data_IF_354106512963
#
_entry.id   IF_354106512963
#
_cell.length_a   1.000
_cell.length_b   1.000
_cell.length_c   1.000
_cell.angle_alpha   90.00
_cell.angle_beta   90.00
_cell.angle_gamma   90.00
#
_symmetry.space_group_name_H-M   'P 1'
#
loop_
_entity.id
_entity.type
_entity.pdbx_description
1 polymer ?
#
# COMPACT_ATOMS: atom_id res chain seq x y z
N UNK A 1 -23.21 -16.72 0.21
CA UNK A 1 -22.37 -15.45 0.47
C UNK A 1 -23.03 -14.60 1.15
N UNK A 2 -22.75 -14.93 2.43
CA UNK A 2 -22.44 -13.57 3.86
C UNK A 2 -21.85 -12.33 3.55
N UNK A 3 -21.61 -11.62 2.19
CA UNK A 3 -21.15 -9.83 2.30
C UNK A 3 -22.32 -9.21 2.18
N UNK A 4 -22.54 -8.10 3.47
CA UNK A 4 -22.81 -7.73 3.30
C UNK A 4 -22.56 -6.37 3.08
N UNK A 5 -23.33 -5.26 2.51
CA UNK A 5 -22.44 -3.91 2.87
C UNK A 5 -23.88 -2.92 2.63
N UNK A 6 -23.28 -1.63 3.44
CA UNK A 6 -24.20 -0.70 3.84
C UNK A 6 -23.21 0.54 3.63
N UNK A 7 -23.91 1.90 3.80
CA UNK A 7 -23.35 3.25 3.92
C UNK A 7 -23.95 3.98 4.61
N UNK A 8 -23.32 4.85 5.22
CA UNK A 8 -23.76 5.94 6.43
C UNK A 8 -24.03 6.90 5.44
N UNK A 9 -24.53 7.79 6.39
CA UNK A 9 -25.24 8.84 6.28
C UNK A 9 -23.95 10.02 5.67
N UNK A 10 -22.50 10.05 6.09
CA UNK A 10 -21.88 10.62 5.26
C UNK A 10 -20.89 10.20 4.47
N UNK A 11 -20.96 9.02 3.92
CA UNK A 11 -20.59 8.10 2.93
C UNK A 11 -20.12 7.29 2.55
N UNK A 12 -19.22 7.03 3.95
CA UNK A 12 -18.38 5.98 4.82
C UNK A 12 -19.46 4.43 3.77
N UNK A 13 -18.57 3.40 4.04
CA UNK A 13 -18.72 2.17 3.47
C UNK A 13 -18.60 1.19 4.66
N UNK A 14 -19.53 0.21 4.76
CA UNK A 14 -19.25 -0.38 5.76
C UNK A 14 -19.19 -1.84 5.37
N UNK A 15 -18.81 -2.72 5.32
CA UNK A 15 -18.79 -4.07 4.64
C UNK A 15 -18.16 -5.42 5.69
N UNK A 16 -19.14 -6.45 5.52
CA UNK A 16 -19.01 -7.07 6.01
C UNK A 16 -18.90 -8.75 5.50
N UNK A 17 -17.90 -10.05 5.86
CA UNK A 17 -18.27 -11.23 5.86
C UNK A 17 -18.51 -11.95 7.18
N UNK A 18 -19.48 -12.15 7.42
CA UNK A 18 -19.81 -12.87 9.05
C UNK A 18 -19.61 -14.63 8.66
N UNK A 19 -18.69 -15.00 10.23
CA UNK A 19 -18.25 -16.28 9.92
C UNK A 19 -18.74 -17.00 11.20
N UNK A 20 -19.44 -16.96 11.72
CA UNK A 20 -19.36 -17.16 13.06
C UNK A 20 -18.92 -18.58 13.62
N UNK A 21 -18.41 -19.44 12.99
CA UNK A 21 -18.04 -20.65 13.22
C UNK A 21 -16.21 -20.12 13.69
N UNK A 22 -15.94 -18.73 13.36
CA UNK A 22 -14.38 -18.21 14.02
C UNK A 22 -14.62 -17.73 15.61
N UNK A 23 -13.63 -17.80 16.41
CA UNK A 23 -13.27 -16.85 17.53
C UNK A 23 -12.48 -15.68 17.68
N UNK A 24 -12.50 -15.36 15.76
CA UNK A 24 -11.43 -14.24 15.62
C UNK A 24 -12.02 -13.13 14.34
N UNK A 25 -11.58 -11.61 14.83
CA UNK A 25 -12.39 -11.34 13.41
C UNK A 25 -10.88 -10.23 13.11
N UNK A 26 -10.77 -10.31 11.66
CA UNK A 26 -10.22 -9.25 10.75
C UNK A 26 -10.83 -8.15 10.75
N UNK A 27 -10.60 -6.64 10.83
CA UNK A 27 -11.00 -5.56 10.38
C UNK A 27 -10.32 -4.46 10.42
N UNK A 28 -10.46 -3.64 9.20
CA UNK A 28 -9.85 -2.17 8.98
C UNK A 28 -10.64 -1.30 8.13
N UNK A 29 -9.92 -0.23 8.37
CA UNK A 29 -9.92 0.82 7.71
C UNK A 29 -9.37 1.03 6.14
N UNK A 30 -10.11 1.14 5.02
CA UNK A 30 -9.21 1.59 3.89
C UNK A 30 -9.23 2.80 3.36
N UNK A 31 -8.65 3.53 3.17
CA UNK A 31 -8.45 4.93 2.97
C UNK A 31 -8.47 4.86 0.91
N UNK A 32 -9.33 5.26 0.12
CA UNK A 32 -9.08 5.54 -0.67
C UNK A 32 -7.84 6.52 -1.39
N UNK A 33 -6.54 6.90 -0.47
CA UNK A 33 -6.05 7.54 -1.27
C UNK A 33 -4.14 7.13 -0.83
N UNK A 34 -3.45 7.22 -1.87
CA UNK A 34 -2.24 6.89 -1.81
C UNK A 34 -0.80 7.49 -2.44
N UNK A 35 -0.05 7.17 -2.46
CA UNK A 35 0.81 7.82 -2.95
C UNK A 35 1.08 8.60 -4.67
N UNK A 36 0.04 7.50 -5.69
CA UNK A 36 -0.50 8.44 -6.45
C UNK A 36 -1.49 10.16 -6.17
N UNK A 37 -2.25 10.03 -5.06
CA UNK A 37 -2.75 11.11 -4.97
C UNK A 37 -1.66 12.07 -4.34
N UNK A 38 -0.53 12.05 -3.93
CA UNK A 38 0.56 12.86 -3.55
C UNK A 38 0.89 14.25 -4.94
N UNK A 39 0.71 15.69 -4.31
CA UNK A 39 1.64 16.42 -4.95
C UNK A 39 3.22 15.84 -5.61
N UNK A 40 4.01 16.66 -6.43
CA UNK A 40 5.36 16.66 -6.57
C UNK A 40 6.28 16.77 -5.49
N UNK A 41 5.65 17.95 -4.85
CA UNK A 41 6.68 18.52 -3.28
C UNK A 41 6.41 17.57 -2.17
N UNK A 42 5.53 16.56 -2.55
CA UNK A 42 5.01 15.81 -1.28
C UNK A 42 5.41 14.26 -1.36
N UNK A 43 5.87 13.79 -1.82
CA UNK A 43 6.22 12.69 -2.24
C UNK A 43 6.55 11.81 -1.09
N UNK A 44 5.81 10.92 -0.36
CA UNK A 44 6.21 9.84 0.41
C UNK A 44 5.40 10.20 1.84
N UNK A 45 4.65 11.56 2.01
CA UNK A 45 3.86 12.21 2.89
C UNK A 45 2.50 11.11 3.03
N UNK A 46 1.72 10.18 2.20
CA UNK A 46 0.90 9.16 2.70
C UNK A 46 1.81 8.09 3.46
N UNK A 47 2.79 7.60 3.18
CA UNK A 47 3.56 6.46 3.93
C UNK A 47 4.19 7.76 5.06
N UNK A 48 4.64 8.34 5.45
CA UNK A 48 4.89 9.23 6.47
C UNK A 48 3.73 9.39 7.48
N UNK A 49 2.43 9.91 6.95
CA UNK A 49 1.34 9.97 7.45
C UNK A 49 1.04 8.35 8.32
N UNK A 50 0.96 7.28 7.45
CA UNK A 50 0.79 5.91 7.77
C UNK A 50 1.81 5.57 9.26
N UNK A 51 2.93 5.93 9.08
CA UNK A 51 4.22 6.25 10.28
C UNK A 51 3.71 6.61 11.66
N UNK A 52 3.22 7.82 11.18
CA UNK A 52 2.65 8.56 12.10
C UNK A 52 1.38 8.87 12.88
N UNK A 53 0.09 8.09 12.48
CA UNK A 53 -0.84 8.06 12.99
C UNK A 53 -0.24 6.68 14.41
N UNK A 54 0.46 6.34 14.60
CA UNK A 54 0.64 5.06 15.46
C UNK A 54 1.11 5.51 16.32
N UNK A 55 2.08 7.26 16.91
CA UNK A 55 2.29 7.43 17.56
C UNK A 55 2.30 8.16 18.13
N UNK A 56 0.84 8.57 18.70
CA UNK A 56 0.02 8.69 19.63
C UNK A 56 -1.11 9.57 19.41
N UNK A 57 -2.44 9.71 20.12
CA UNK A 57 -3.48 10.48 19.84
C UNK A 57 -3.60 11.08 21.06
N UNK A 58 -5.13 12.12 20.70
CA UNK A 58 -5.33 13.10 22.13
C UNK A 58 -5.43 11.92 23.34
N UNK A 59 -6.05 10.58 23.18
CA UNK A 59 -6.23 9.73 23.93
C UNK A 59 -5.56 8.37 24.33
N UNK A 60 -4.11 8.32 23.88
CA UNK A 60 -3.37 7.37 23.53
C UNK A 60 -1.82 7.79 23.41
N UNK A 61 -1.08 7.22 24.39
CA UNK A 61 0.39 7.59 23.77
C UNK A 61 1.14 6.39 23.00
N UNK A 62 1.34 6.27 22.01
CA UNK A 62 2.12 5.13 21.22
C UNK A 62 2.31 3.80 21.64
N UNK A 63 2.29 3.44 23.14
CA UNK A 63 2.80 2.49 24.18
C UNK A 63 1.00 2.00 24.10
N UNK A 64 0.46 2.91 24.53
CA UNK A 64 -0.84 2.19 24.67
C UNK A 64 -1.65 1.81 23.50
N UNK A 65 -1.31 2.88 22.45
CA UNK A 65 -2.03 1.82 21.31
C UNK A 65 -1.61 0.72 21.26
N UNK A 66 -0.02 -0.06 21.16
CA UNK A 66 0.65 -1.49 21.08
C UNK A 66 -0.51 -2.34 22.26
N UNK A 67 -0.45 -1.74 23.57
CA UNK A 67 -0.75 -2.53 24.98
C UNK A 67 -2.34 -2.63 24.69
N UNK A 68 -2.76 -1.64 24.10
CA UNK A 68 -4.48 -2.25 24.03
C UNK A 68 -4.52 -3.18 23.22
N UNK A 69 -3.91 -3.44 21.96
CA UNK A 69 -4.34 -4.26 20.98
C UNK A 69 -3.80 -5.88 21.77
N UNK A 70 -2.05 -5.68 21.92
CA UNK A 70 -1.68 -6.48 22.43
C UNK A 70 -2.18 -7.23 23.77
N UNK A 71 -3.19 -6.56 24.58
CA UNK A 71 -3.78 -7.21 25.85
C UNK A 71 -4.71 -7.96 25.36
N UNK A 72 -5.51 -7.75 24.16
CA UNK A 72 -6.49 -8.67 23.99
C UNK A 72 -6.16 -9.49 22.94
N UNK A 73 -5.12 -9.85 22.58
CA UNK A 73 -4.45 -10.92 21.66
C UNK A 73 -4.22 -10.91 20.26
N UNK A 74 -3.79 -9.67 20.42
CA UNK A 74 -4.49 -8.99 18.56
C UNK A 74 -2.93 -8.44 18.08
N UNK A 75 -3.35 -8.35 16.57
CA UNK A 75 -2.04 -7.55 16.33
C UNK A 75 -2.91 -6.38 15.27
N UNK A 76 -1.95 -5.31 14.94
CA UNK A 76 -2.42 -4.01 14.50
C UNK A 76 -1.42 -3.89 13.76
N UNK A 77 -1.81 -3.13 11.97
CA UNK A 77 -0.57 -2.75 11.25
C UNK A 77 -1.27 -1.95 10.42
N UNK A 78 -0.42 -1.11 9.18
CA UNK A 78 -1.03 -1.10 8.11
C UNK A 78 -0.48 -1.20 7.13
N UNK A 79 -0.73 -0.69 5.89
CA UNK A 79 0.21 -0.31 4.83
C UNK A 79 -0.08 0.85 4.01
N UNK A 80 0.99 1.65 3.50
CA UNK A 80 0.68 2.37 1.95
C UNK A 80 0.73 1.79 0.87
N UNK A 81 -0.28 1.91 -0.19
CA UNK A 81 0.05 1.35 -0.93
C UNK A 81 -0.17 2.87 -2.36
N UNK A 82 0.02 2.69 -3.45
CA UNK A 82 -0.23 3.33 -4.51
C UNK A 82 -1.24 4.45 -4.43
N UNK A 83 -2.44 3.47 -4.55
CA UNK A 83 -4.01 4.56 -4.43
C UNK A 83 -4.56 3.93 -3.15
N UNK A 84 -3.81 3.48 -2.07
CA UNK A 84 -4.93 2.97 -1.14
C UNK A 84 -3.74 2.94 0.18
N UNK A 85 -4.13 3.37 1.33
CA UNK A 85 -3.63 3.24 2.72
C UNK A 85 -4.44 2.69 3.62
N UNK A 86 -3.95 1.55 4.40
CA UNK A 86 -5.04 0.64 4.99
C UNK A 86 -4.43 0.66 6.46
N UNK A 87 -5.42 0.87 7.27
CA UNK A 87 -4.93 0.21 8.93
C UNK A 87 -6.01 -0.35 9.37
N UNK A 88 -5.76 -1.99 9.79
CA UNK A 88 -5.81 -2.91 10.09
C UNK A 88 -5.31 -3.60 11.49
N UNK A 89 -6.39 -4.24 12.26
CA UNK A 89 -6.40 -4.80 13.47
C UNK A 89 -7.29 -6.47 12.82
N UNK A 90 -6.30 -7.88 13.71
CA UNK A 90 -6.74 -8.86 13.78
C UNK A 90 -6.54 -8.93 15.48
N UNK A 91 -7.94 -9.15 16.29
CA UNK A 91 -8.48 -9.68 17.47
C UNK A 91 -9.60 -10.57 17.62
N UNK A 92 -9.43 -11.33 18.84
CA UNK A 92 -10.47 -12.04 18.89
C UNK A 92 -12.07 -11.73 19.16
N UNK A 93 -13.09 -12.28 18.67
CA UNK A 93 -14.63 -12.01 18.63
C UNK A 93 -15.30 -11.01 19.74
N UNK A 94 -14.43 -10.97 20.77
CA UNK A 94 -15.14 -9.73 21.85
C UNK A 94 -14.54 -8.52 21.73
N UNK A 95 -13.09 -8.15 21.25
CA UNK A 95 -12.56 -7.21 21.66
C UNK A 95 -12.38 -6.01 20.14
N UNK A 96 -13.15 -7.01 18.81
CA UNK A 96 -13.57 -5.54 17.57
C UNK A 96 -13.84 -4.30 17.93
N UNK A 97 -14.75 -3.99 18.77
CA UNK A 97 -15.01 -2.94 19.27
C UNK A 97 -13.79 -2.05 19.46
N UNK A 98 -13.15 -2.38 20.64
CA UNK A 98 -11.74 -1.76 21.17
C UNK A 98 -10.99 -1.67 20.04
N UNK A 99 -10.62 -2.79 19.00
CA UNK A 99 -9.84 -2.41 18.06
C UNK A 99 -10.51 -1.51 17.05
N UNK A 100 -11.66 -1.06 16.63
CA UNK A 100 -11.90 -0.13 15.84
C UNK A 100 -11.99 1.71 16.91
N UNK A 101 -12.09 1.16 17.65
CA UNK A 101 -11.90 2.50 18.49
C UNK A 101 -10.52 3.25 18.50
N UNK A 102 -9.49 1.84 18.35
CA UNK A 102 -8.10 2.35 18.50
C UNK A 102 -8.15 2.94 16.97
N UNK A 103 -8.55 2.03 15.76
CA UNK A 103 -8.43 2.42 14.35
C UNK A 103 -8.63 3.61 14.10
N UNK A 104 -10.02 4.22 14.54
CA UNK A 104 -10.61 5.38 14.57
C UNK A 104 -9.87 6.57 14.83
N UNK A 105 -9.13 6.10 16.33
CA UNK A 105 -8.42 7.39 17.36
C UNK A 105 -7.39 7.67 16.36
N UNK A 106 -6.28 6.46 15.99
CA UNK A 106 -5.26 6.95 14.82
C UNK A 106 -5.63 7.78 13.75
N UNK A 107 -6.90 7.25 13.03
CA UNK A 107 -7.11 8.15 11.66
C UNK A 107 -7.61 9.36 11.78
N UNK A 108 -8.61 10.38 13.11
CA UNK A 108 -8.81 11.39 13.10
C UNK A 108 -8.11 11.99 14.44
N UNK A 109 -7.53 11.27 15.03
CA UNK A 109 -7.05 12.22 16.91
C UNK A 109 -5.55 12.35 16.71
N UNK A 110 -5.06 11.71 15.86
CA UNK A 110 -3.45 11.74 15.78
C UNK A 110 -2.69 12.93 15.79
N UNK A 111 -1.80 13.26 17.37
CA UNK A 111 -1.20 15.01 17.25
C UNK A 111 -0.14 14.80 16.30
N UNK A 112 0.36 14.18 16.27
CA UNK A 112 1.85 14.46 15.18
C UNK A 112 2.89 15.52 16.61
N UNK A 113 3.01 14.64 17.04
CA UNK A 113 4.25 15.26 18.03
C UNK A 113 5.55 15.60 17.14
N UNK A 114 6.16 16.85 17.50
CA UNK A 114 7.37 17.11 16.62
C UNK A 114 8.48 16.09 16.87
N UNK A 115 8.71 16.18 18.38
CA UNK A 115 9.42 14.72 18.80
C UNK A 115 9.85 13.62 18.19
N UNK A 116 8.50 12.72 17.88
CA UNK A 116 8.15 11.45 17.30
C UNK A 116 8.26 11.68 15.93
N UNK A 117 7.86 13.07 15.42
CA UNK A 117 8.19 13.24 13.94
C UNK A 117 9.57 13.22 13.73
N UNK A 118 10.51 13.71 13.89
CA UNK A 118 11.70 13.80 13.81
C UNK A 118 12.40 12.15 14.10
N UNK A 119 12.14 11.39 15.20
CA UNK A 119 12.42 10.50 15.34
C UNK A 119 12.09 9.11 14.12
N UNK A 120 10.69 9.60 13.64
CA UNK A 120 10.04 8.59 12.15
C UNK A 120 11.16 9.16 11.43
N UNK A 121 10.76 10.38 10.94
CA UNK A 121 11.75 10.83 9.84
C UNK A 121 13.10 9.69 9.51
N UNK A 122 13.67 9.59 10.89
CA UNK A 122 14.57 9.33 10.82
C UNK A 122 14.78 7.20 10.18
N UNK A 123 13.58 7.21 10.63
CA UNK A 123 13.29 5.86 10.80
C UNK A 123 12.66 5.50 9.05
N UNK A 124 12.01 6.06 8.61
CA UNK A 124 11.66 5.89 6.86
C UNK A 124 12.98 6.18 6.27
N UNK A 125 14.10 7.01 6.79
CA UNK A 125 15.16 7.41 6.02
C UNK A 125 16.11 6.06 5.57
N UNK A 126 16.13 5.23 7.22
CA UNK A 126 16.33 4.19 6.79
C UNK A 126 15.92 3.41 6.22
N UNK A 127 14.65 2.78 5.84
CA UNK A 127 13.81 1.96 5.19
C UNK A 127 13.88 2.58 3.41
N UNK A 128 14.08 3.98 3.35
CA UNK A 128 14.55 4.24 1.54
C UNK A 128 15.61 3.76 1.43
N UNK A 129 16.63 3.62 2.27
CA UNK A 129 17.88 3.10 2.18
C UNK A 129 18.00 1.75 1.66
N UNK A 130 17.42 1.40 2.68
CA UNK A 130 17.56 -0.57 3.33
C UNK A 130 16.31 -1.17 1.76
N UNK A 131 15.28 -0.36 1.36
CA UNK A 131 14.96 -0.29 -0.03
C UNK A 131 15.92 -0.04 -1.31
N UNK A 132 16.81 0.76 -1.25
CA UNK A 132 17.90 0.96 -2.16
C UNK A 132 18.60 0.07 -2.31
N UNK A 133 19.36 -0.89 -1.00
CA UNK A 133 20.32 -2.06 -1.33
C UNK A 133 19.78 -3.12 -1.33
N UNK A 134 18.06 -3.39 -1.35
CA UNK A 134 17.83 -4.88 -1.84
C UNK A 134 17.18 -4.56 -3.47
N UNK A 135 17.95 -5.25 -4.08
CA UNK A 135 17.97 -5.25 -5.46
C UNK A 135 16.75 -5.90 -5.76
N UNK A 136 16.13 -6.24 -5.25
CA UNK A 136 14.35 -7.01 -5.49
C UNK A 136 13.77 -6.58 -4.91
N UNK A 137 13.87 -5.45 -4.56
CA UNK A 137 12.57 -4.06 -4.29
C UNK A 137 12.68 -2.97 -5.41
N UNK A 138 13.90 -2.30 -5.14
CA UNK A 138 14.79 -1.97 -6.24
C UNK A 138 14.38 -1.70 -7.86
N UNK A 139 14.55 -2.95 -8.36
CA UNK A 139 14.44 -3.10 -9.57
C UNK A 139 12.60 -3.30 -9.71
N UNK A 140 11.65 -3.42 -8.82
CA UNK A 140 10.37 -3.10 -9.17
C UNK A 140 9.75 -1.62 -9.28
N UNK A 141 10.72 -0.33 -8.44
CA UNK A 141 10.31 0.86 -8.33
C UNK A 141 11.38 1.80 -9.72
N UNK A 142 12.38 1.08 -10.13
CA UNK A 142 12.86 1.13 -11.45
C UNK A 142 12.07 0.69 -12.65
N UNK A 143 11.23 -0.52 -12.38
CA UNK A 143 10.48 -0.57 -13.36
C UNK A 143 9.10 -0.02 -13.46
N UNK A 144 8.49 0.32 -12.27
CA UNK A 144 7.34 1.60 -12.57
C UNK A 144 7.84 2.74 -12.71
N UNK A 145 9.20 3.40 -12.49
CA UNK A 145 9.28 4.89 -12.76
C UNK A 145 9.44 4.49 -15.05
N UNK A 146 10.16 3.62 -15.03
CA UNK A 146 10.62 3.29 -16.42
C UNK A 146 8.62 3.03 -17.12
N UNK A 147 8.32 2.45 -16.67
CA UNK A 147 6.64 2.59 -17.57
C UNK A 147 5.82 3.69 -17.32
N UNK A 148 6.01 4.63 -16.16
CA UNK A 148 4.82 5.81 -15.68
C UNK A 148 5.51 7.48 -16.28
N UNK A 149 7.00 7.22 -15.87
CA UNK A 149 7.68 8.36 -16.24
C UNK A 149 7.25 9.66 -14.92
N UNK A 150 6.68 11.01 -15.59
CA UNK A 150 6.68 12.27 -14.64
C UNK A 150 5.24 11.84 -13.82
N UNK A 151 4.01 10.89 -14.44
CA UNK A 151 3.15 10.52 -13.90
C UNK A 151 2.85 9.85 -12.44
N UNK A 152 2.24 10.46 -11.08
CA UNK A 152 2.27 10.26 -10.23
C UNK A 152 2.36 8.83 -9.81
N UNK A 153 2.18 7.61 -10.67
CA UNK A 153 2.40 6.50 -10.30
C UNK A 153 3.68 6.33 -10.81
N UNK A 154 4.38 6.88 -11.35
CA UNK A 154 5.95 6.55 -11.34
C UNK A 154 6.96 7.09 -10.30
N UNK A 155 6.61 7.74 -9.26
CA UNK A 155 7.08 7.63 -7.65
C UNK A 155 6.71 6.67 -7.30
N UNK A 156 8.23 6.58 -6.04
CA UNK A 156 8.03 5.72 -5.51
C UNK A 156 7.59 5.96 -3.88
N UNK A 157 6.61 4.92 -3.14
CA UNK A 157 5.87 4.83 -2.33
C UNK A 157 6.55 5.49 -1.13
N UNK A 158 7.67 5.00 -0.74
CA UNK A 158 8.41 5.80 0.27
C UNK A 158 8.56 7.17 0.24
N UNK A 159 8.54 7.84 -0.89
CA UNK A 159 9.14 9.34 -1.64
C UNK A 159 11.30 9.31 -1.78
N UNK A 160 11.20 10.30 -1.74
CA UNK A 160 12.90 11.08 -1.88
C UNK A 160 13.31 11.38 -0.57
N UNK A 161 14.48 10.73 -0.42
CA UNK A 161 15.32 11.39 0.77
C UNK A 161 14.88 12.95 0.82
N UNK A 162 15.48 13.89 -0.19
CA UNK A 162 15.36 15.10 0.07
C UNK A 162 13.81 15.80 0.63
N UNK A 163 12.60 15.33 0.07
CA UNK A 163 11.57 15.34 0.66
C UNK A 163 11.49 15.35 1.61
N UNK A 164 11.30 13.84 2.12
CA UNK A 164 11.07 12.60 3.41
C UNK A 164 11.97 14.08 4.69
N UNK A 165 12.93 14.64 4.31
CA UNK A 165 14.19 15.23 5.18
C UNK A 165 13.67 16.52 5.34
N UNK A 166 12.27 16.98 4.77
CA UNK A 166 11.76 18.03 4.78
C UNK A 166 10.59 18.60 5.56
N UNK A 167 9.68 17.02 5.18
CA UNK A 167 8.39 16.91 5.83
C UNK A 167 8.47 17.42 7.08
N UNK A 168 7.03 18.42 7.38
CA UNK A 168 6.74 19.41 8.60
C UNK A 168 5.30 18.41 8.93
N UNK A 169 4.62 18.66 10.02
CA UNK A 169 3.49 18.37 10.93
C UNK A 169 2.38 19.19 9.88
N UNK A 170 2.38 20.73 9.58
CA UNK A 170 1.80 20.98 8.92
C UNK A 170 1.16 20.72 7.66
N UNK A 171 2.19 19.75 7.02
CA UNK A 171 1.96 18.75 5.32
C UNK A 171 1.47 18.00 5.67
N UNK A 172 1.39 17.05 6.61
CA UNK A 172 1.12 15.83 6.91
C UNK A 172 -0.90 16.24 7.50
N UNK A 173 -0.44 17.07 8.12
CA UNK A 173 -2.16 17.47 8.11
C UNK A 173 -2.97 18.07 7.16
N UNK A 174 -2.74 19.43 6.16
CA UNK A 174 -2.64 19.44 5.00
C UNK A 174 -2.77 18.22 4.43
N UNK A 175 -2.49 17.11 3.76
CA UNK A 175 -2.69 16.51 3.69
C UNK A 175 -3.69 15.07 3.74
N UNK A 176 -3.80 14.72 5.25
CA UNK A 176 -4.90 14.20 5.90
C UNK A 176 -6.00 15.52 5.27
N UNK A 177 -6.53 16.28 5.97
CA UNK A 177 -7.21 17.08 5.36
C UNK A 177 -7.87 17.22 4.20
N UNK A 178 -6.54 16.62 2.67
CA UNK A 178 -7.25 16.67 1.45
C UNK A 178 -8.08 15.60 0.95
N UNK A 179 -7.40 14.39 1.21
CA UNK A 179 -7.39 13.02 1.33
C UNK A 179 -8.45 12.07 2.19
N UNK A 180 -8.39 12.14 3.48
CA UNK A 180 -9.16 11.67 4.90
C UNK A 180 -9.92 11.82 4.88
N UNK A 181 -11.43 11.43 3.92
CA UNK A 181 -13.15 12.02 3.63
C UNK A 181 -13.76 10.77 3.97
N UNK A 182 -14.85 10.66 4.67
CA UNK A 182 -15.81 9.03 4.86
C UNK A 182 -16.36 8.99 3.31
N UNK A 183 -16.34 9.26 2.36
CA UNK A 183 -17.10 9.06 1.36
C UNK A 183 -14.86 8.65 0.27
N UNK A 184 -14.32 8.48 0.59
CA UNK A 184 -12.92 7.82 0.48
C UNK A 184 -12.67 6.43 1.09
N UNK A 185 -13.53 6.21 2.36
CA UNK A 185 -13.51 5.15 3.19
C UNK A 185 -14.39 3.75 3.14
N UNK A 186 -13.99 2.80 3.27
CA UNK A 186 -14.97 1.68 3.37
C UNK A 186 -14.18 0.64 5.09
N UNK A 187 -15.02 0.63 5.76
CA UNK A 187 -14.33 0.13 7.12
C UNK A 187 -15.35 -1.62 6.59
N UNK A 188 -13.90 -2.18 6.63
CA UNK A 188 -14.32 -4.00 6.39
C UNK A 188 -14.11 -4.38 7.57
N UNK A 189 -14.32 -5.60 7.53
CA UNK A 189 -14.64 -6.85 8.64
C UNK A 189 -15.04 -8.08 7.70
N UNK A 190 -14.24 -8.94 8.73
CA UNK A 190 -14.42 -10.95 8.40
C UNK A 190 -14.18 -11.56 9.66
N UNK A 191 -15.16 -12.14 9.98
CA UNK A 191 -14.75 -13.05 11.01
C UNK A 191 -16.13 -13.01 11.62
N UNK A 192 -16.35 -13.64 13.28
CA UNK A 192 -17.28 -13.42 14.18
C UNK A 192 -17.94 -12.30 14.33
N UNK A 193 -18.64 -11.68 13.45
CA UNK A 193 -19.09 -10.35 13.39
C UNK A 193 -20.79 -9.90 12.93
N UNK A 194 -21.42 -9.29 13.87
CA UNK A 194 -22.46 -9.00 13.19
C UNK A 194 -22.64 -7.43 12.31
N UNK A 195 -23.43 -7.30 11.54
CA UNK A 195 -22.85 -6.41 10.37
C UNK A 195 -23.73 -5.08 11.17
N UNK A 196 -24.95 -5.40 11.91
CA UNK A 196 -25.58 -3.91 12.58
C UNK A 196 -24.83 -3.50 13.04
N UNK A 197 -24.19 -4.50 14.60
CA UNK A 197 -23.16 -3.76 15.28
C UNK A 197 -22.33 -3.29 14.60
N UNK A 198 -21.46 -3.46 13.56
CA UNK A 198 -20.28 -2.96 13.23
C UNK A 198 -20.55 -1.67 12.63
N UNK A 199 -21.59 -1.81 11.68
CA UNK A 199 -22.47 -0.89 11.20
C UNK A 199 -22.38 0.70 12.12
N UNK A 200 -23.52 0.09 13.52
CA UNK A 200 -23.51 1.55 14.56
C UNK A 200 -22.09 1.89 15.04
N UNK A 201 -20.95 0.88 15.36
CA UNK A 201 -20.25 1.23 16.23
C UNK A 201 -19.00 2.92 15.24
N UNK A 202 -18.97 2.02 13.78
CA UNK A 202 -18.88 2.57 12.64
C UNK A 202 -19.22 3.97 12.52
N UNK A 203 -20.53 4.08 12.23
CA UNK A 203 -21.39 5.67 12.50
C UNK A 203 -21.21 6.16 13.97
N UNK A 204 -21.13 5.91 15.32
CA UNK A 204 -20.38 6.04 16.30
C UNK A 204 -18.89 6.65 16.42
N UNK A 205 -18.58 6.23 16.23
CA UNK A 205 -16.91 6.80 16.26
C UNK A 205 -16.65 7.46 14.35
N UNK A 206 -17.61 7.52 13.56
CA UNK A 206 -16.59 7.83 12.26
C UNK A 206 -18.03 8.89 11.52
N UNK A 207 -18.97 9.04 12.29
CA UNK A 207 -19.96 9.07 11.67
C UNK A 207 -20.06 11.04 11.36
N UNK A 208 -19.05 11.77 12.24
CA UNK A 208 -18.42 13.00 11.86
C UNK A 208 -17.57 13.37 11.16
N UNK A 209 -17.22 12.07 10.27
CA UNK A 209 -15.90 12.88 9.12
C UNK A 209 -16.75 13.32 8.27
N UNK A 210 -16.12 14.44 7.80
CA UNK A 210 -16.44 14.88 6.85
C UNK A 210 -16.76 14.44 5.14
N UNK A 211 -17.61 14.91 4.87
CA UNK A 211 -17.99 14.12 2.86
C UNK A 211 -17.55 15.05 2.21
N UNK A 212 -16.52 15.15 2.22
CA UNK A 212 -15.49 16.10 0.48
C UNK A 212 -15.60 14.96 -0.96
N UNK A 213 -15.36 16.12 -1.90
CA UNK A 213 -15.26 15.80 -2.74
C UNK A 213 -13.97 15.72 -3.47
N UNK A 214 -13.49 13.92 -3.73
CA UNK A 214 -11.90 13.40 -4.04
C UNK A 214 -11.36 14.66 -4.99
N UNK A 215 -10.17 14.71 -5.02
CA UNK A 215 -9.73 15.32 -6.90
C UNK A 215 -9.33 14.36 -7.17
N UNK A 216 -9.96 14.35 -8.63
CA UNK A 216 -10.26 13.53 -9.63
C UNK A 216 -8.70 12.88 -10.02
N UNK A 217 -8.56 11.51 -9.99
CA UNK A 217 -7.52 11.04 -10.65
C UNK A 217 -7.10 10.79 -12.20
N UNK A 218 -5.95 11.40 -12.79
CA UNK A 218 -5.86 11.51 -14.45
C UNK A 218 -5.08 10.11 -14.86
N UNK A 219 -6.03 9.09 -15.85
CA UNK A 219 -5.17 8.08 -16.24
C UNK A 219 -3.88 8.04 -16.50
N UNK A 220 -2.93 7.14 -16.02
CA UNK A 220 -1.62 7.04 -16.46
C UNK A 220 -1.59 6.86 -18.07
N UNK A 221 -0.63 7.08 -18.75
CA UNK A 221 -0.04 6.44 -20.49
C UNK A 221 0.73 5.42 -19.85
N UNK A 222 1.14 4.49 -20.17
CA UNK A 222 2.28 3.89 -20.72
C UNK A 222 3.29 4.09 -21.43
N UNK A 223 4.72 4.25 -21.21
CA UNK A 223 5.62 4.20 -22.12
C UNK A 223 6.67 3.60 -21.89
N UNK A 224 7.39 3.23 -23.25
CA UNK A 224 8.53 2.16 -23.24
C UNK A 224 9.72 3.02 -22.98
N UNK A 225 10.41 2.70 -21.62
CA UNK A 225 11.58 3.43 -21.19
C UNK A 225 12.33 2.00 -20.80
N UNK A 226 13.43 2.54 -20.28
CA UNK A 226 14.51 1.67 -19.67
C UNK A 226 15.11 2.20 -18.30
N UNK A 227 14.76 2.04 -17.31
CA UNK A 227 15.44 2.61 -16.38
C UNK A 227 16.70 1.21 -15.46
N UNK A 228 18.17 2.07 -15.46
CA UNK A 228 19.35 0.81 -15.05
C UNK A 228 19.99 1.47 -13.85
N UNK A 229 19.74 0.61 -12.27
CA UNK A 229 20.38 0.92 -11.67
C UNK A 229 21.95 0.33 -11.79
N UNK A 230 23.56 0.69 -11.98
CA UNK A 230 24.92 -0.21 -11.48
C UNK A 230 24.98 -0.66 -9.85
N UNK A 231 25.18 -1.85 -9.35
CA UNK A 231 25.50 -2.00 -8.21
C UNK A 231 26.23 -3.10 -8.16
N UNK A 232 27.10 -3.03 -6.92
CA UNK A 232 27.76 -4.36 -6.80
C UNK A 232 27.29 -5.75 -6.40
N UNK A 233 26.66 -6.18 -7.53
CA UNK A 233 25.76 -7.36 -7.26
C UNK A 233 26.51 -8.30 -8.10
N UNK A 234 26.15 -9.74 -7.14
CA UNK A 234 26.85 -11.34 -7.81
C UNK A 234 26.07 -11.35 -8.58
N UNK A 235 24.43 -10.54 -8.89
CA UNK A 235 23.47 -11.07 -9.91
C UNK A 235 22.72 -9.83 -10.88
N UNK A 236 21.95 -9.79 -11.96
CA UNK A 236 21.57 -8.75 -12.52
C UNK A 236 20.10 -9.48 -12.52
N UNK A 237 19.23 -8.29 -11.68
CA UNK A 237 18.14 -8.17 -11.80
C UNK A 237 17.30 -7.61 -12.72
N UNK A 238 16.33 -8.01 -13.45
CA UNK A 238 15.33 -7.41 -14.34
C UNK A 238 14.16 -7.77 -14.61
N UNK A 239 13.50 -6.43 -14.95
CA UNK A 239 12.09 -6.79 -14.58
C UNK A 239 11.39 -5.75 -16.04
N UNK A 240 10.54 -6.64 -16.61
CA UNK A 240 9.79 -6.73 -18.04
C UNK A 240 8.17 -6.05 -17.68
N UNK A 241 8.05 -5.05 -18.21
CA UNK A 241 6.94 -4.37 -17.70
C UNK A 241 6.16 -4.10 -18.60
N UNK A 242 4.81 -4.54 -19.29
CA UNK A 242 3.76 -4.27 -20.53
C UNK A 242 2.29 -3.53 -20.02
N UNK A 243 1.65 -3.00 -20.90
CA UNK A 243 0.87 -2.17 -20.79
C UNK A 243 -0.51 -3.39 -20.61
N UNK A 244 -1.34 -3.18 -19.72
CA UNK A 244 -2.79 -3.66 -19.10
C UNK A 244 -3.88 -3.05 -19.26
N UNK A 245 -4.92 -3.78 -19.24
CA UNK A 245 -6.15 -3.45 -18.86
C UNK A 245 -6.37 -2.98 -17.20
N UNK A 246 -7.16 -2.24 -16.88
CA UNK A 246 -7.24 -1.87 -15.10
C UNK A 246 -7.98 -2.81 -14.92
N UNK A 247 -8.15 -3.19 -13.04
CA UNK A 247 -8.93 -3.56 -12.77
C UNK A 247 -10.86 -3.56 -12.61
N UNK A 248 -11.33 -2.40 -13.51
CA UNK A 248 -12.37 -2.45 -14.15
C UNK A 248 -12.96 -2.99 -15.79
N UNK A 249 -11.53 -3.24 -16.14
CA UNK A 249 -11.86 -3.75 -17.62
C UNK A 249 -11.86 -5.22 -17.83
N UNK A 250 -13.45 -6.00 -18.44
CA UNK A 250 -13.58 -7.77 -18.25
C UNK A 250 -11.92 -8.24 -18.60
N UNK A 251 -11.29 -7.33 -19.42
CA UNK A 251 -9.90 -7.94 -20.02
C UNK A 251 -8.55 -8.54 -19.08
N UNK A 252 -9.36 -8.09 -17.61
CA UNK A 252 -8.87 -8.27 -16.30
C UNK A 252 -8.53 -9.87 -16.05
N UNK A 253 -9.31 -10.88 -16.70
CA UNK A 253 -10.10 -12.20 -16.13
C UNK A 253 -9.01 -12.81 -17.21
N UNK A 254 -8.32 -12.55 -18.78
CA UNK A 254 -7.76 -13.22 -19.57
C UNK A 254 -6.51 -12.87 -19.30
N UNK A 255 -6.23 -11.59 -18.39
CA UNK A 255 -4.73 -11.33 -18.39
C UNK A 255 -4.25 -12.06 -17.30
N UNK A 256 -5.16 -12.45 -16.08
CA UNK A 256 -4.88 -12.97 -14.86
C UNK A 256 -4.75 -14.74 -15.20
N UNK A 257 -5.21 -15.29 -16.49
CA UNK A 257 -5.31 -16.73 -16.74
C UNK A 257 -3.60 -16.77 -17.96
N UNK A 258 -3.58 -15.94 -18.19
CA UNK A 258 -2.13 -15.76 -18.84
C UNK A 258 -0.82 -15.60 -18.08
N UNK A 259 -1.19 -14.65 -16.88
CA UNK A 259 -0.51 -14.44 -15.65
C UNK A 259 0.32 -15.66 -15.32
N UNK A 260 -1.27 -16.65 -14.78
CA UNK A 260 -0.84 -17.88 -14.28
C UNK A 260 0.09 -18.84 -15.32
N UNK A 261 -0.42 -18.84 -16.97
CA UNK A 261 0.47 -19.24 -17.83
C UNK A 261 2.00 -19.18 -17.67
N UNK A 262 2.37 -18.00 -17.57
CA UNK A 262 3.92 -16.83 -17.80
C UNK A 262 4.21 -17.57 -16.40
N UNK A 263 3.65 -18.09 -14.82
CA UNK A 263 4.37 -18.29 -13.71
C UNK A 263 4.05 -17.38 -12.80
N UNK A 264 2.32 -17.43 -12.37
CA UNK A 264 1.82 -16.84 -11.59
C UNK A 264 1.64 -17.39 -10.71
N UNK A 265 1.14 -19.45 -11.15
CA UNK A 265 1.19 -20.20 -10.47
C UNK A 265 2.41 -21.22 -10.11
N UNK A 266 2.16 -21.46 -8.72
CA UNK A 266 3.46 -22.39 -7.98
C UNK A 266 3.20 -23.57 -8.60
N UNK A 267 2.96 -23.85 -9.94
CA UNK A 267 2.73 -25.19 -10.59
C UNK A 267 3.11 -25.17 -11.74
N UNK A 268 3.29 -24.43 -12.46
CA UNK A 268 3.98 -24.55 -13.50
C UNK A 268 5.87 -24.28 -13.45
N UNK A 269 6.31 -25.53 -13.43
CA UNK A 269 7.68 -26.15 -13.52
C UNK A 269 8.35 -25.05 -14.51
N UNK A 270 9.07 -24.18 -14.40
CA UNK A 270 9.53 -23.41 -15.62
C UNK A 270 10.49 -24.59 -16.78
N UNK A 271 9.90 -24.19 -18.17
CA UNK A 271 10.36 -25.18 -18.93
C UNK A 271 11.70 -26.12 -18.88
N UNK A 272 12.00 -27.06 -19.36
CA UNK A 272 13.64 -27.32 -18.93
C UNK A 272 14.61 -26.36 -20.34
N UNK A 273 15.16 -25.58 -19.49
CA UNK A 273 16.06 -24.54 -20.02
C UNK A 273 15.47 -23.09 -19.82
N UNK A 274 14.27 -22.96 -19.21
CA UNK A 274 14.26 -21.60 -18.76
C UNK A 274 14.38 -21.11 -17.38
N UNK A 275 14.90 -19.54 -17.24
CA UNK A 275 15.35 -18.82 -16.03
C UNK A 275 14.33 -19.77 -14.86
N UNK A 276 15.53 -19.95 -13.35
CA UNK A 276 15.16 -20.60 -12.17
C UNK A 276 14.18 -19.82 -11.47
N UNK A 277 13.38 -18.76 -11.49
CA UNK A 277 12.52 -18.17 -10.57
C UNK A 277 11.93 -17.24 -11.25
N UNK A 278 11.03 -17.39 -12.37
CA UNK A 278 9.23 -15.85 -12.09
C UNK A 278 8.47 -15.12 -11.08
N UNK A 279 8.40 -14.37 -10.57
CA UNK A 279 7.46 -14.17 -9.58
C UNK A 279 6.97 -13.07 -10.47
N UNK A 280 5.70 -13.44 -10.86
CA UNK A 280 4.55 -12.22 -11.26
C UNK A 280 3.78 -11.97 -10.12
N UNK A 281 3.68 -10.72 -9.98
CA UNK A 281 2.53 -10.36 -8.76
C UNK A 281 1.76 -9.23 -9.71
N UNK A 282 0.14 -9.78 -9.65
CA UNK A 282 -0.77 -9.58 -10.03
C UNK A 282 -1.31 -8.05 -10.13
N UNK A 283 -0.50 -7.20 -10.92
CA UNK A 283 -1.18 -6.20 -11.55
C UNK A 283 -0.21 -5.87 -13.00
N UNK A 284 0.66 -6.41 -12.91
CA UNK A 284 1.45 -6.81 -14.28
C UNK A 284 1.95 -7.48 -14.51
N UNK A 285 2.80 -8.03 -16.07
CA UNK A 285 2.96 -9.62 -16.11
C UNK A 285 4.60 -9.29 -15.86
N UNK A 286 4.61 -9.50 -14.87
CA UNK A 286 6.45 -9.25 -14.51
C UNK A 286 6.75 -10.59 -14.80
N UNK A 287 8.26 -10.64 -15.65
CA UNK A 287 8.79 -11.79 -15.60
C UNK A 287 10.62 -11.21 -15.12
N UNK A 288 11.03 -12.16 -14.56
CA UNK A 288 11.94 -11.90 -13.09
C UNK A 288 12.35 -12.99 -14.26
N UNK A 289 14.46 -12.71 -14.17
CA UNK A 289 14.90 -13.48 -14.77
C UNK A 289 16.26 -13.43 -14.16
N UNK A 290 16.65 -14.40 -13.48
CA UNK A 290 18.07 -14.41 -12.61
C UNK A 290 19.42 -15.15 -13.28
N UNK A 291 20.00 -14.22 -14.30
CA UNK A 291 21.20 -14.39 -14.91
C UNK A 291 22.01 -14.71 -13.48
N UNK A 292 23.19 -15.97 -13.71
CA UNK A 292 24.56 -16.05 -13.15
C UNK A 292 25.56 -15.46 -13.94
N UNK A 293 26.37 -14.63 -13.58
CA UNK A 293 27.43 -14.00 -14.49
C UNK A 293 27.19 -14.61 -15.66
N UNK A 294 27.43 -13.55 -16.72
CA UNK A 294 27.74 -13.07 -18.05
C UNK A 294 28.97 -12.61 -17.75
N UNK A 295 30.40 -12.95 -18.30
CA UNK A 295 31.50 -12.02 -18.56
C UNK A 295 31.17 -10.97 -19.51
N UNK A 296 31.93 -9.71 -19.43
CA UNK A 296 31.26 -8.27 -19.53
C UNK A 296 31.86 -8.85 -20.88
N UNK A 297 31.06 -8.73 -22.04
CA UNK A 297 31.12 -8.97 -23.76
C UNK A 297 31.52 -7.56 -24.09
N UNK A 298 32.67 -7.31 -23.98
CA UNK A 298 33.22 -5.99 -25.15
C UNK A 298 33.01 -5.89 -26.47
N UNK A 299 32.52 -5.32 -27.06
CA UNK A 299 32.57 -4.61 -29.14
C UNK A 299 31.32 -6.26 -29.64
N UNK A 300 30.45 -5.38 -29.98
CA UNK A 300 30.13 -5.43 -31.60
C UNK A 300 29.86 -4.56 -31.57
N UNK A 301 30.43 -2.90 -32.19
CA UNK A 301 29.57 -1.90 -32.90
C UNK A 301 30.00 -3.28 -34.44
N UNK A 302 29.02 -3.19 -34.85
CA UNK A 302 29.44 -3.60 -36.29
C UNK A 302 27.89 -3.54 -37.32
N UNK A 303 28.13 -2.19 -38.38
CA UNK A 303 27.09 -1.96 -38.92
C UNK A 303 25.79 -2.47 -39.72
N UNK A 304 24.92 -1.62 -40.49
CA UNK A 304 24.08 -1.62 -40.64
C UNK A 304 22.87 -0.31 -40.37
N UNK A 305 22.75 0.44 -41.44
CA UNK A 305 22.25 1.30 -42.31
C UNK A 305 21.66 -0.11 -43.53
#
# INVERSE_FOLDING_TARGET
MSVEISRLDNGLHVVTHSMPHLETVALGIWVKAGSRDELPEENGIAHFLEHMAFKGTKKRSAQAIAEEIESAGGEINASTGMETTTYYARVLKNDWPQALDILSDILTESVFDPDELERERHVILQEIAAAGDTPDDLVFDLAQSAAFGSHPLGRPILGVHDLIAKVSRDEILAWRNRNYWASRMVVAAAGNIDHQALRREAEKLLGNLSSGVPPGRNRPDFVSHTELAQKPLDQTHMVLSFAAPGYRNPEIYRLQVLSSLLGGGHVLAPFPGSARKARTLLQRVLFRFRLRGCRPVRRLCGHLA
#
